data_IF_447363574888
#
_entry.id   IF_447363574888
#
_cell.length_a   1.000
_cell.length_b   1.000
_cell.length_c   1.000
_cell.angle_alpha   90.00
_cell.angle_beta   90.00
_cell.angle_gamma   90.00
#
_symmetry.space_group_name_H-M   'P 1'
#
loop_
_entity.id
_entity.type
_entity.pdbx_description
1 polymer ?
#
# COMPACT_ATOMS: atom_id res chain seq x y z
N UNK A 1 13.39 -14.95 -16.62
CA UNK A 1 12.22 -14.19 -15.29
C UNK A 1 12.94 -13.15 -14.89
N UNK A 2 11.40 -12.18 -14.86
CA UNK A 2 11.63 -10.69 -14.80
C UNK A 2 10.27 -10.68 -13.30
N UNK A 3 10.74 -9.41 -13.04
CA UNK A 3 9.78 -8.90 -12.49
C UNK A 3 8.64 -7.96 -12.97
N UNK A 4 7.13 -7.56 -13.00
CA UNK A 4 6.52 -6.82 -13.35
C UNK A 4 5.99 -6.91 -12.24
N UNK A 5 5.16 -5.51 -12.21
CA UNK A 5 4.41 -4.91 -11.05
C UNK A 5 3.20 -3.92 -12.20
N UNK A 6 1.99 -4.15 -11.59
CA UNK A 6 0.67 -3.09 -12.35
C UNK A 6 0.44 -2.35 -11.15
N UNK A 7 0.02 -1.20 -10.99
CA UNK A 7 -0.05 -0.18 -9.95
C UNK A 7 -1.11 0.61 -10.19
N UNK A 8 -1.89 1.03 -9.31
CA UNK A 8 -3.10 2.33 -9.40
C UNK A 8 -2.67 3.18 -7.82
N UNK A 9 -2.54 4.25 -7.86
CA UNK A 9 -2.19 5.30 -6.78
C UNK A 9 -3.26 6.56 -6.51
N UNK A 10 -3.40 7.48 -5.02
CA UNK A 10 -4.24 8.46 -4.94
C UNK A 10 -3.64 9.38 -6.12
N UNK A 11 -2.58 9.55 -6.81
CA UNK A 11 -1.78 10.41 -7.31
C UNK A 11 -2.76 10.24 -8.83
N UNK A 12 -3.20 8.93 -9.09
CA UNK A 12 -3.08 8.32 -10.48
C UNK A 12 -5.19 8.15 -11.10
N UNK A 13 -5.63 8.15 -10.05
CA UNK A 13 -7.19 7.66 -9.83
C UNK A 13 -7.88 8.20 -8.84
N UNK A 14 -9.04 9.01 -8.61
CA UNK A 14 -9.95 9.34 -7.19
C UNK A 14 -10.36 7.74 -6.22
N UNK A 15 -10.67 8.07 -5.62
CA UNK A 15 -11.09 6.82 -4.42
C UNK A 15 -11.78 5.96 -5.13
N UNK A 16 -13.16 6.13 -5.53
CA UNK A 16 -14.51 5.85 -6.07
C UNK A 16 -13.78 4.33 -7.53
N UNK A 17 -12.41 4.98 -8.39
CA UNK A 17 -12.16 4.18 -9.21
C UNK A 17 -11.09 3.03 -8.69
N UNK A 18 -10.25 3.97 -7.34
CA UNK A 18 -9.50 2.81 -6.86
C UNK A 18 -10.47 1.35 -6.02
N UNK A 19 -10.96 2.26 -5.19
CA UNK A 19 -12.37 1.23 -4.73
C UNK A 19 -12.63 0.23 -5.39
N UNK A 20 -13.14 0.20 -7.21
CA UNK A 20 -13.16 -1.02 -7.67
C UNK A 20 -12.23 -2.05 -7.25
N UNK A 21 -10.80 -1.80 -7.59
CA UNK A 21 -9.84 -2.97 -7.48
C UNK A 21 -9.45 -3.24 -5.86
N UNK A 22 -9.52 -2.29 -4.96
CA UNK A 22 -9.33 -2.71 -3.59
C UNK A 22 -9.72 -4.29 -3.31
N UNK A 23 -8.59 -4.68 -3.00
CA UNK A 23 -8.87 -6.17 -1.85
C UNK A 23 -9.12 -5.72 -0.40
N UNK A 24 -9.87 -6.80 0.25
CA UNK A 24 -9.67 -6.82 1.47
C UNK A 24 -8.80 -8.40 1.73
N UNK A 25 -8.38 -8.41 2.72
CA UNK A 25 -7.28 -9.46 3.34
C UNK A 25 -7.24 -11.04 2.51
N UNK A 26 -8.77 -11.07 2.93
CA UNK A 26 -9.39 -12.35 2.33
C UNK A 26 -9.57 -12.27 1.08
N UNK A 27 -9.99 -11.70 0.55
CA UNK A 27 -9.83 -11.39 -0.99
C UNK A 27 -8.66 -11.41 -2.16
N UNK A 28 -7.51 -11.03 -1.40
CA UNK A 28 -6.31 -10.95 -1.91
C UNK A 28 -5.42 -12.09 -1.82
N UNK A 29 -5.55 -13.18 -0.44
CA UNK A 29 -4.67 -13.81 -0.72
C UNK A 29 -5.56 -15.10 -1.63
N UNK A 30 -7.11 -15.09 -1.93
CA UNK A 30 -7.73 -15.94 -3.07
C UNK A 30 -7.08 -15.32 -4.35
N UNK A 31 -7.27 -14.03 -4.42
CA UNK A 31 -6.71 -13.41 -6.09
C UNK A 31 -5.28 -13.70 -6.37
N UNK A 32 -4.27 -13.54 -5.14
CA UNK A 32 -2.70 -14.22 -5.27
C UNK A 32 -2.95 -15.69 -6.11
N UNK A 33 -3.33 -16.62 -5.29
CA UNK A 33 -3.35 -17.75 -5.95
C UNK A 33 -3.95 -17.66 -7.48
N UNK A 34 -4.93 -17.23 -7.69
CA UNK A 34 -5.44 -17.31 -9.21
C UNK A 34 -4.69 -16.34 -10.38
N UNK A 35 -4.19 -15.85 -9.59
CA UNK A 35 -3.33 -15.04 -10.46
C UNK A 35 -1.82 -16.04 -11.05
N UNK A 36 -1.50 -16.48 -9.34
CA UNK A 36 0.10 -17.38 -9.85
C UNK A 36 -0.25 -18.70 -10.29
N UNK A 37 -1.29 -19.30 -10.69
CA UNK A 37 -1.88 -20.14 -11.32
C UNK A 37 -2.40 -19.88 -13.06
N UNK A 38 -2.01 -18.57 -13.34
CA UNK A 38 -1.93 -18.63 -14.75
C UNK A 38 -0.17 -18.82 -15.26
N UNK A 39 -0.63 -19.05 -16.67
CA UNK A 39 0.89 -19.50 -17.46
C UNK A 39 1.61 -17.70 -17.45
N UNK A 40 2.62 -18.34 -17.41
CA UNK A 40 3.81 -17.81 -17.17
C UNK A 40 4.37 -17.00 -15.81
N UNK A 41 3.39 -17.40 -14.78
CA UNK A 41 3.77 -16.76 -13.50
C UNK A 41 3.83 -17.71 -12.28
N UNK A 42 5.25 -16.95 -11.81
CA UNK A 42 6.09 -17.84 -10.92
C UNK A 42 5.29 -17.59 -9.45
N UNK A 43 5.32 -16.30 -9.44
CA UNK A 43 4.72 -15.82 -8.11
C UNK A 43 3.57 -14.66 -7.93
N UNK A 44 2.92 -14.17 -7.02
CA UNK A 44 2.47 -12.95 -6.75
C UNK A 44 2.17 -12.32 -5.60
N UNK A 45 2.55 -11.06 -5.30
CA UNK A 45 2.63 -10.80 -4.55
C UNK A 45 1.25 -9.21 -4.11
N UNK A 46 -0.09 -9.43 -3.38
CA UNK A 46 -0.94 -8.06 -3.90
C UNK A 46 -0.56 -7.00 -2.51
N UNK A 47 -0.32 -5.78 -2.94
CA UNK A 47 -0.24 -4.90 -1.94
C UNK A 47 -1.56 -4.22 -1.79
N UNK A 48 -2.65 -4.07 -1.19
CA UNK A 48 -3.47 -3.42 -0.89
C UNK A 48 -4.13 -2.97 0.07
N UNK A 49 -4.03 -0.74 0.06
CA UNK A 49 -4.01 -0.36 0.93
C UNK A 49 -5.15 0.65 0.91
N UNK A 50 -5.88 1.86 1.72
CA UNK A 50 -6.77 3.23 1.32
C UNK A 50 -6.06 3.96 -0.08
N UNK A 51 -5.29 4.22 0.02
CA UNK A 51 -4.51 4.87 -0.89
C UNK A 51 -3.44 4.36 -2.48
N UNK A 52 -3.33 2.98 -2.29
CA UNK A 52 -3.08 2.16 -3.37
C UNK A 52 -3.41 0.50 -3.58
N UNK A 53 -3.50 0.29 -4.70
CA UNK A 53 -3.30 -1.43 -4.79
C UNK A 53 -2.07 -1.32 -6.55
N UNK A 54 -1.01 -2.48 -6.06
CA UNK A 54 -0.26 -2.99 -6.28
C UNK A 54 -0.02 -4.53 -6.59
N UNK A 55 -0.42 -4.69 -8.11
CA UNK A 55 -0.06 -6.36 -8.11
C UNK A 55 1.35 -6.46 -8.73
N UNK A 56 2.01 -7.20 -7.96
CA UNK A 56 3.60 -8.08 -8.14
C UNK A 56 3.92 -9.17 -8.72
N UNK A 57 4.21 -9.13 -9.17
CA UNK A 57 4.51 -11.22 -10.60
C UNK A 57 5.88 -11.13 -10.79
N UNK A 58 6.29 -12.41 -10.14
CA UNK A 58 7.66 -13.35 -10.91
C UNK A 58 7.16 -13.54 -12.06
N UNK A 59 7.47 -13.40 -13.20
CA UNK A 59 6.70 -13.70 -14.53
C UNK A 59 7.62 -14.27 -15.06
N UNK A 60 7.71 -15.36 -16.33
CA UNK A 60 8.78 -15.61 -17.60
C UNK A 60 9.01 -14.74 -18.51
N UNK A 61 10.25 -14.98 -19.14
CA UNK A 61 10.64 -13.88 -20.05
C UNK A 61 9.92 -14.10 -21.44
N UNK A 62 9.25 -15.44 -21.47
CA UNK A 62 9.18 -16.25 -22.67
C UNK A 62 7.08 -15.84 -23.20
N UNK A 63 6.93 -15.49 -21.98
CA UNK A 63 5.28 -15.97 -21.90
C UNK A 63 5.01 -13.90 -21.73
N UNK A 64 3.84 -13.78 -22.85
CA UNK A 64 3.32 -12.17 -22.23
C UNK A 64 2.21 -12.11 -21.41
N UNK A 65 2.75 -11.76 -20.17
CA UNK A 65 1.74 -11.63 -19.74
C UNK A 65 1.21 -10.21 -19.30
N UNK A 66 0.14 -10.04 -19.31
CA UNK A 66 -0.61 -8.96 -18.97
C UNK A 66 -1.15 -9.15 -17.44
N UNK A 67 -0.83 -8.41 -16.33
CA UNK A 67 -1.16 -8.19 -15.21
C UNK A 67 -2.38 -7.68 -14.83
N UNK A 68 -2.78 -6.62 -15.84
CA UNK A 68 -4.02 -5.76 -15.77
C UNK A 68 -5.46 -6.41 -16.31
N UNK A 69 -4.70 -7.28 -17.54
CA UNK A 69 -6.11 -8.37 -17.64
C UNK A 69 -6.20 -9.75 -16.64
N UNK A 70 -5.49 -10.05 -15.75
CA UNK A 70 -5.64 -10.51 -14.89
C UNK A 70 -5.85 -10.29 -13.54
N UNK A 71 -6.40 -8.82 -13.68
CA UNK A 71 -6.74 -8.23 -12.52
C UNK A 71 -7.80 -7.39 -12.64
N UNK A 72 -8.33 -7.35 -13.85
CA UNK A 72 -9.89 -7.44 -14.60
C UNK A 72 -10.60 -8.34 -14.54
N UNK A 73 -10.16 -10.11 -14.61
CA UNK A 73 -10.34 -11.11 -14.89
C UNK A 73 -11.09 -11.42 -13.35
N UNK A 74 -10.62 -10.96 -12.67
CA UNK A 74 -10.37 -11.25 -11.08
C UNK A 74 -11.77 -10.64 -10.68
N UNK A 75 -11.55 -9.38 -10.68
CA UNK A 75 -12.87 -8.57 -10.16
C UNK A 75 -13.92 -8.16 -11.09
N UNK A 76 -13.91 -9.23 -12.19
CA UNK A 76 -14.99 -9.60 -13.41
C UNK A 76 -15.21 -7.69 -13.78
N UNK A 77 -14.37 -7.32 -14.03
CA UNK A 77 -14.19 -5.73 -14.73
C UNK A 77 -14.09 -5.68 -16.39
N UNK A 78 -14.98 -5.70 -17.30
CA UNK A 78 -14.86 -5.92 -18.73
C UNK A 78 -14.26 -4.59 -19.69
N UNK A 79 -14.39 -3.21 -18.55
CA UNK A 79 -14.19 -2.19 -19.16
C UNK A 79 -12.72 -2.09 -19.24
N UNK A 80 -12.49 -1.95 -20.59
CA UNK A 80 -11.00 -1.09 -20.56
C UNK A 80 -10.30 0.47 -20.33
N UNK A 81 -11.17 1.06 -20.34
CA UNK A 81 -11.55 2.38 -19.63
C UNK A 81 -10.31 2.24 -18.39
N UNK A 82 -10.72 1.57 -17.87
CA UNK A 82 -9.34 1.89 -16.38
C UNK A 82 -8.10 1.97 -16.46
N UNK A 83 -7.78 1.70 -17.90
CA UNK A 83 -6.49 1.19 -17.67
C UNK A 83 -5.26 2.38 -17.83
N UNK A 84 -5.71 3.44 -17.92
CA UNK A 84 -5.31 4.73 -17.94
C UNK A 84 -5.08 5.27 -16.80
N UNK A 85 -5.47 4.76 -15.89
CA UNK A 85 -5.39 4.98 -14.22
C UNK A 85 -4.29 4.08 -13.94
N UNK A 86 -3.41 3.12 -14.66
CA UNK A 86 -3.08 2.09 -14.08
C UNK A 86 -1.68 2.21 -14.71
N UNK A 87 -0.21 1.96 -14.21
CA UNK A 87 1.04 2.47 -14.24
C UNK A 87 1.83 0.69 -14.13
N UNK A 88 2.36 0.52 -14.76
CA UNK A 88 3.26 -0.56 -15.47
C UNK A 88 4.34 -0.43 -15.14
N UNK A 89 5.00 -1.09 -14.55
CA UNK A 89 6.81 -1.45 -14.56
C UNK A 89 7.51 -3.03 -14.31
N UNK A 90 8.61 -3.11 -14.99
CA UNK A 90 9.52 -4.13 -14.92
C UNK A 90 10.81 -4.05 -14.40
N UNK A 91 11.04 -4.84 -13.99
CA UNK A 91 12.77 -5.26 -13.62
C UNK A 91 12.82 -4.18 -12.70
N UNK A 92 14.11 -3.07 -13.12
CA UNK A 92 14.59 -2.50 -12.51
C UNK A 92 13.82 -1.20 -12.11
N UNK A 93 12.84 -0.75 -12.79
CA UNK A 93 12.01 0.34 -12.43
C UNK A 93 10.57 -0.58 -11.27
N UNK A 94 10.27 -1.79 -11.58
CA UNK A 94 9.77 -1.82 -10.53
C UNK A 94 10.73 -2.22 -9.07
N UNK A 95 11.37 -2.92 -9.13
CA UNK A 95 12.67 -2.95 -8.08
C UNK A 95 12.65 -1.35 -7.32
N UNK A 96 12.76 -0.36 -8.14
CA UNK A 96 13.37 1.26 -7.30
C UNK A 96 12.20 1.57 -7.01
N UNK A 97 11.13 0.99 -7.60
CA UNK A 97 9.22 1.70 -6.95
C UNK A 97 9.38 0.68 -5.49
N UNK A 98 9.00 -0.37 -5.43
CA UNK A 98 9.24 -1.12 -4.20
C UNK A 98 10.33 -0.31 -3.13
N UNK A 99 11.38 0.00 -3.10
CA UNK A 99 12.36 0.26 -1.99
C UNK A 99 12.00 1.68 -2.19
N UNK A 100 12.00 2.60 -2.60
CA UNK A 100 11.03 3.72 -2.58
C UNK A 100 10.07 4.33 -2.08
N UNK A 101 8.86 3.04 -1.98
CA UNK A 101 8.05 2.89 -1.46
C UNK A 101 7.74 2.71 -0.15
N UNK A 102 8.56 1.39 0.24
CA UNK A 102 9.20 1.07 1.57
C UNK A 102 9.80 1.94 2.53
N UNK A 103 10.31 2.73 1.76
CA UNK A 103 10.84 3.94 2.55
C UNK A 103 10.34 5.44 2.53
N UNK A 104 8.86 5.08 2.30
CA UNK A 104 7.34 6.52 2.35
C UNK A 104 7.79 7.55 1.66
N UNK A 105 8.65 7.45 0.58
CA UNK A 105 8.93 8.52 -0.56
C UNK A 105 7.62 8.42 -1.48
N UNK A 106 6.98 7.14 -1.30
CA UNK A 106 5.62 7.21 -2.60
C UNK A 106 4.78 7.32 -1.74
N UNK A 107 4.38 7.54 -0.29
CA UNK A 107 3.28 7.46 0.70
C UNK A 107 2.60 9.37 0.25
N UNK A 108 1.53 9.20 0.09
CA UNK A 108 0.66 10.41 0.45
C UNK A 108 1.13 11.33 1.47
N UNK A 109 1.91 10.74 2.65
CA UNK A 109 2.46 11.51 3.52
C UNK A 109 3.85 11.29 3.46
N UNK A 110 4.81 11.45 2.74
CA UNK A 110 6.33 11.07 2.94
C UNK A 110 6.82 10.85 4.29
N UNK A 111 7.45 9.60 4.08
CA UNK A 111 8.11 9.06 5.28
C UNK A 111 7.21 8.69 6.31
N UNK A 112 6.16 8.33 6.13
CA UNK A 112 4.98 7.64 7.14
C UNK A 112 5.56 6.28 7.38
N UNK A 113 4.96 5.69 8.74
CA UNK A 113 5.77 4.23 8.78
C UNK A 113 4.38 3.01 8.74
N UNK A 114 3.69 3.20 8.11
CA UNK A 114 2.47 2.46 7.99
C UNK A 114 2.91 1.80 6.45
N UNK A 115 3.28 2.57 5.45
CA UNK A 115 3.65 1.49 4.56
C UNK A 115 4.43 0.08 4.82
N UNK A 116 5.78 1.03 5.32
CA UNK A 116 6.86 -0.59 5.70
C UNK A 116 5.92 -1.82 6.15
N UNK A 117 5.01 -1.29 7.47
CA UNK A 117 3.99 -2.92 8.09
C UNK A 117 3.39 -3.45 6.49
N UNK A 118 2.50 -2.46 6.19
CA UNK A 118 1.54 -2.89 5.04
C UNK A 118 2.46 -4.15 3.88
N UNK A 119 3.21 -3.49 3.52
CA UNK A 119 4.52 -4.27 2.75
C UNK A 119 4.87 -5.61 3.03
N UNK A 120 5.17 -5.62 4.52
CA UNK A 120 5.16 -7.11 5.12
C UNK A 120 4.17 -7.63 5.46
N UNK A 121 3.13 -6.64 5.57
CA UNK A 121 1.96 -7.89 5.78
C UNK A 121 1.45 -8.18 4.40
N UNK A 122 1.75 -7.86 3.20
CA UNK A 122 1.32 -8.31 1.93
C UNK A 122 1.97 -9.37 1.57
N UNK A 123 3.46 -9.26 1.92
CA UNK A 123 4.60 -10.79 1.95
C UNK A 123 4.17 -11.71 2.56
N UNK A 124 4.10 -11.42 3.79
CA UNK A 124 3.47 -12.17 4.74
C UNK A 124 1.60 -13.07 4.51
N UNK A 125 1.26 -12.15 3.59
CA UNK A 125 0.01 -12.94 3.28
C UNK A 125 0.17 -14.09 1.96
N UNK A 126 0.97 -13.64 1.04
CA UNK A 126 1.29 -14.35 -0.27
C UNK A 126 2.18 -15.53 0.36
N UNK A 127 2.53 -15.35 1.85
CA UNK A 127 3.47 -16.50 1.91
C UNK A 127 2.28 -17.76 2.74
N UNK A 128 0.98 -17.31 3.17
CA UNK A 128 0.50 -17.92 4.08
C UNK A 128 -0.36 -18.52 2.79
N UNK A 129 -0.75 -18.19 1.77
CA UNK A 129 -1.53 -18.50 0.38
C UNK A 129 -0.40 -19.14 -0.75
N UNK A 130 0.95 -19.77 -0.08
CA UNK A 130 1.56 -20.24 -1.35
C UNK A 130 1.86 -19.41 -2.61
N UNK A 131 1.44 -18.04 -2.67
CA UNK A 131 1.59 -17.43 -3.79
C UNK A 131 2.88 -16.67 -3.81
N UNK A 132 4.02 -16.19 -3.08
CA UNK A 132 5.43 -15.67 -2.75
C UNK A 132 6.05 -17.11 -3.46
N UNK A 133 6.97 -16.59 -4.72
CA UNK A 133 8.00 -17.25 -5.17
C UNK A 133 9.48 -17.05 -4.13
N UNK A 134 10.60 -17.34 -4.47
CA UNK A 134 11.86 -16.80 -4.51
C UNK A 134 12.49 -16.06 -4.82
N UNK A 135 11.96 -14.95 -5.64
CA UNK A 135 12.21 -13.84 -6.64
C UNK A 135 12.02 -13.02 -5.79
N UNK A 136 10.32 -12.82 -5.52
CA UNK A 136 9.26 -11.96 -4.44
C UNK A 136 9.95 -11.57 -3.21
N UNK A 137 10.23 -12.94 -3.07
CA UNK A 137 10.58 -13.58 -1.32
C UNK A 137 11.53 -12.31 -0.76
N UNK A 138 12.89 -12.45 -1.80
CA UNK A 138 13.87 -11.56 -1.73
C UNK A 138 13.74 -10.27 -1.93
N UNK A 139 12.86 -10.16 -2.96
CA UNK A 139 12.59 -8.09 -3.40
C UNK A 139 12.20 -7.68 -2.34
N UNK A 140 10.54 -8.18 -1.52
CA UNK A 140 9.97 -7.61 -0.85
C UNK A 140 10.97 -7.42 0.66
N UNK A 141 11.66 -8.94 1.22
CA UNK A 141 12.72 -8.66 2.15
C UNK A 141 13.49 -8.05 2.11
N UNK A 142 14.16 -7.33 1.27
CA UNK A 142 15.35 -6.77 1.13
C UNK A 142 14.63 -5.31 0.99
N UNK A 143 13.48 -4.65 0.37
CA UNK A 143 13.10 -3.38 0.16
C UNK A 143 12.43 -3.33 1.88
N UNK A 144 11.50 -4.05 2.32
CA UNK A 144 11.30 -3.76 3.92
C UNK A 144 12.66 -3.10 4.49
N UNK A 145 13.79 -3.91 4.72
CA UNK A 145 15.41 -3.57 5.08
C UNK A 145 15.61 -2.70 4.98
N UNK A 146 16.16 -2.43 3.69
CA UNK A 146 16.43 -1.08 2.88
C UNK A 146 15.51 0.40 3.74
N UNK A 147 14.08 -0.37 3.77
CA UNK A 147 12.88 1.05 4.31
C UNK A 147 13.22 0.68 5.46
N UNK A 148 13.03 0.25 6.15
CA UNK A 148 14.03 0.27 7.90
C UNK A 148 14.81 0.99 8.29
N UNK A 149 16.23 0.57 7.47
CA UNK A 149 17.31 1.07 8.00
C UNK A 149 17.28 3.00 7.06
N UNK A 150 16.75 3.23 6.22
CA UNK A 150 16.42 4.44 5.67
C UNK A 150 15.90 5.24 6.98
N UNK A 151 14.54 5.26 7.15
CA UNK A 151 14.12 5.69 7.91
C UNK A 151 14.48 5.72 9.76
N UNK A 152 15.64 4.98 9.96
CA UNK A 152 16.44 4.85 11.08
C UNK A 152 17.69 5.97 10.74
N UNK A 153 18.34 6.06 9.73
CA UNK A 153 19.09 7.21 9.46
C UNK A 153 19.11 7.95 8.89
N UNK A 154 18.15 8.41 8.28
CA UNK A 154 17.45 9.79 7.58
C UNK A 154 16.25 10.11 8.15
N UNK A 155 16.54 11.33 9.10
CA UNK A 155 15.17 11.77 9.91
C UNK A 155 14.43 12.67 8.73
N UNK A 156 13.09 12.02 8.22
CA UNK A 156 12.22 12.44 6.80
C UNK A 156 11.28 13.99 7.55
N UNK A 157 11.60 14.03 9.19
CA UNK A 157 10.64 15.25 9.65
C UNK A 157 10.82 15.21 10.94
N UNK A 158 10.69 15.99 11.72
CA UNK A 158 10.95 16.15 13.24
C UNK A 158 9.40 15.98 13.79
N UNK A 159 9.02 14.83 14.09
CA UNK A 159 7.99 14.35 13.97
C UNK A 159 7.53 13.57 13.47
N UNK A 160 6.49 12.67 14.05
CA UNK A 160 5.57 11.48 13.78
C UNK A 160 4.69 11.91 12.59
N UNK A 161 5.05 11.25 12.10
CA UNK A 161 4.40 11.76 10.35
C UNK A 161 2.99 11.23 9.95
N UNK A 162 1.71 11.31 10.78
CA UNK A 162 0.79 10.44 10.65
C UNK A 162 -0.37 11.51 10.30
N UNK A 163 -1.21 10.96 9.43
CA UNK A 163 -2.05 12.02 8.64
C UNK A 163 -2.97 12.46 9.87
N UNK A 164 -3.05 11.77 11.11
CA UNK A 164 -3.81 12.50 12.41
C UNK A 164 -3.52 13.78 13.07
N UNK A 165 -1.85 13.91 13.18
CA UNK A 165 -0.98 14.68 13.29
C UNK A 165 -0.91 15.86 12.62
N UNK A 166 -1.11 15.74 11.42
CA UNK A 166 -1.27 16.57 10.32
C UNK A 166 -2.52 17.32 10.01
N UNK A 167 -3.78 16.44 10.50
CA UNK A 167 -4.75 17.07 10.73
C UNK A 167 -5.10 17.98 11.90
N UNK A 168 -4.76 18.20 13.06
CA UNK A 168 -4.40 18.55 14.37
C UNK A 168 -3.90 19.83 14.01
N UNK A 169 -2.64 19.81 13.08
CA UNK A 169 -1.86 20.67 13.01
C UNK A 169 -2.34 21.52 12.03
N UNK A 170 -2.92 21.34 11.03
CA UNK A 170 -4.00 22.29 9.95
C UNK A 170 -4.90 22.72 10.77
N UNK A 171 -5.63 22.35 11.83
CA UNK A 171 -6.78 23.22 12.47
C UNK A 171 -6.08 23.70 13.16
N UNK A 172 -5.11 23.71 13.73
CA UNK A 172 -4.21 25.03 14.67
C UNK A 172 -3.86 25.85 13.88
N UNK A 173 -3.27 25.96 12.44
CA UNK A 173 -3.05 26.83 11.41
C UNK A 173 -4.25 27.75 11.33
N UNK A 174 -5.30 27.02 11.29
CA UNK A 174 -6.72 27.45 10.99
C UNK A 174 -7.09 28.35 12.06
N UNK A 175 -6.27 28.84 13.02
CA UNK A 175 -6.75 29.24 14.75
C UNK A 175 -7.92 28.54 15.39
N UNK A 176 -7.96 26.78 15.01
CA UNK A 176 -8.60 26.18 15.59
C UNK A 176 -8.08 25.76 16.75
N UNK A 177 -8.78 26.01 18.46
CA UNK A 177 -7.95 25.63 19.41
C UNK A 177 -9.05 24.23 19.70
N UNK A 178 -8.32 23.21 20.12
CA UNK A 178 -8.81 21.88 20.41
C UNK A 178 -8.67 21.59 22.22
N UNK A 179 -8.16 22.53 22.94
CA UNK A 179 -8.14 22.83 24.04
C UNK A 179 -9.39 23.00 24.95
N UNK A 180 -9.97 22.44 25.61
CA UNK A 180 -11.68 22.49 26.72
C UNK A 180 -12.27 22.04 25.53
N UNK A 181 -12.42 21.85 24.02
CA UNK A 181 -13.40 21.21 23.41
C UNK A 181 -13.91 19.79 23.70
N UNK A 182 -14.95 19.49 23.41
CA UNK A 182 -15.41 18.20 23.93
C UNK A 182 -15.30 17.50 21.67
N UNK A 183 -14.32 16.68 21.77
CA UNK A 183 -14.43 15.82 20.50
C UNK A 183 -14.74 14.32 20.52
N UNK A 184 -15.51 14.15 19.13
CA UNK A 184 -16.47 12.76 19.17
C UNK A 184 -15.29 12.08 18.51
N UNK A 185 -14.82 10.96 18.19
CA UNK A 185 -14.30 10.09 17.02
C UNK A 185 -14.78 9.30 16.74
N UNK A 186 -15.36 9.29 15.41
CA UNK A 186 -16.26 8.01 14.88
C UNK A 186 -15.59 7.13 14.54
N UNK A 187 -15.54 5.70 14.81
CA UNK A 187 -14.63 4.14 14.68
C UNK A 187 -13.69 4.23 15.36
N UNK A 188 -13.47 2.72 15.63
CA UNK A 188 -12.36 2.38 16.70
C UNK A 188 -11.10 1.43 15.53
N UNK A 189 -10.79 2.05 14.25
CA UNK A 189 -10.09 1.81 14.27
C UNK A 189 -8.55 1.77 14.12
N UNK A 190 -7.31 1.26 13.39
CA UNK A 190 -6.02 2.12 14.16
C UNK A 190 -5.88 3.40 14.22
N UNK A 191 -6.55 4.02 12.75
CA UNK A 191 -6.34 6.04 12.79
C UNK A 191 -7.00 6.38 13.89
N UNK A 192 -8.41 6.03 14.46
CA UNK A 192 -9.17 6.32 15.69
C UNK A 192 -8.18 6.63 16.99
N UNK A 193 -7.59 5.54 17.07
CA UNK A 193 -6.48 4.79 17.76
C UNK A 193 -5.66 5.88 18.47
N UNK A 194 -4.86 5.88 17.53
CA UNK A 194 -3.73 6.63 17.35
C UNK A 194 -3.98 8.60 17.37
N UNK A 195 -5.68 8.79 16.75
CA UNK A 195 -6.39 10.38 17.36
C UNK A 195 -6.50 10.75 18.58
N UNK A 196 -6.13 9.53 19.75
CA UNK A 196 -6.69 9.47 20.85
C UNK A 196 -5.42 9.47 21.88
N UNK A 197 -4.31 8.96 21.34
CA UNK A 197 -3.18 9.20 21.70
C UNK A 197 -2.82 10.80 22.10
N UNK A 198 -2.22 11.51 21.22
CA UNK A 198 -2.10 12.85 21.67
C UNK A 198 -2.80 13.94 22.93
N UNK A 199 -4.38 13.12 22.72
CA UNK A 199 -5.27 13.75 23.67
C UNK A 199 -5.40 14.01 25.04
N UNK A 200 -4.66 13.21 25.18
CA UNK A 200 -4.19 13.27 27.09
C UNK A 200 -4.56 13.76 28.00
N UNK A 201 -4.48 15.10 27.42
CA UNK A 201 -4.66 16.61 28.41
C UNK A 201 -6.29 17.56 27.97
N UNK A 202 -7.21 16.23 27.01
CA UNK A 202 -8.46 17.25 26.94
C UNK A 202 -9.30 16.09 27.20
N UNK A 203 -10.82 16.16 27.70
CA UNK A 203 -11.57 15.26 27.86
C UNK A 203 -12.34 14.97 26.70
N UNK A 204 -11.86 13.30 26.04
CA UNK A 204 -12.17 12.62 24.83
C UNK A 204 -13.26 11.97 25.73
N UNK A 205 -14.31 11.86 24.73
CA UNK A 205 -15.36 10.45 24.88
C UNK A 205 -15.59 9.94 23.80
N UNK A 206 -15.09 8.36 23.48
CA UNK A 206 -15.31 7.45 22.94
C UNK A 206 -16.98 7.25 22.60
#
# INVERSE_FOLDING_TARGET
>A
MSISMIGIDHNMAPVDIRAKFAFTKKNAGEAMEKIKNQNGIYGCVILSTCNRLEVWASVDDEVDVCLYDCLCRIKGITEDSYRQYFVERKDQEAVEHLFYLTSGLKSQIIGEDQILTQVKDALNLARENFAADGVLEVLFRMAATAGKRIKTEVPFSHGNPSVIHQAIGFLAEKGYSLRDKTCMVIGNGEMGKVLLRPWQGGRCRL
#
